data_IF_994946605861
#
_entry.id   IF_994946605861
#
_cell.length_a   1.000
_cell.length_b   1.000
_cell.length_c   1.000
_cell.angle_alpha   90.00
_cell.angle_beta   90.00
_cell.angle_gamma   90.00
#
_symmetry.space_group_name_H-M   'P 1'
#
loop_
_entity.id
_entity.type
_entity.pdbx_description
1 polymer ?
#
# COMPACT_ATOMS: atom_id res chain seq x y z
N UNK A 1 2.57 -10.90 0.01
CA UNK A 1 1.50 -10.92 0.02
C UNK A 1 0.43 -11.62 -0.17
N UNK A 2 0.72 -12.59 0.18
CA UNK A 2 0.02 -13.92 1.04
C UNK A 2 0.22 -13.85 2.11
N UNK A 3 0.60 -13.37 3.23
CA UNK A 3 0.68 -13.03 4.14
C UNK A 3 -0.02 -12.02 5.13
N UNK A 4 0.35 -10.84 4.30
CA UNK A 4 -0.56 -9.37 4.31
C UNK A 4 -2.25 -9.66 3.79
N UNK A 5 -2.47 -10.84 2.95
CA UNK A 5 -3.96 -10.79 2.16
C UNK A 5 -4.29 -11.72 3.65
N UNK A 6 -3.76 -12.98 4.30
CA UNK A 6 -3.83 -13.55 5.29
C UNK A 6 -4.41 -12.87 6.65
N UNK A 7 -3.87 -11.96 6.82
CA UNK A 7 -3.85 -10.93 7.94
C UNK A 7 -5.01 -10.20 8.27
N UNK A 8 -5.22 -9.51 6.77
CA UNK A 8 -6.07 -8.76 6.59
C UNK A 8 -7.63 -9.96 6.06
N UNK A 9 -7.54 -11.24 6.34
CA UNK A 9 -8.87 -11.82 6.14
C UNK A 9 -9.62 -11.98 4.28
N UNK A 10 -8.36 -11.50 3.72
CA UNK A 10 -8.50 -11.41 2.20
C UNK A 10 -8.36 -12.33 1.39
N UNK A 11 -8.77 -12.24 0.12
CA UNK A 11 -8.19 -13.15 -0.59
C UNK A 11 -7.16 -12.03 -1.70
N UNK A 12 -5.87 -13.47 -1.51
CA UNK A 12 -4.57 -12.52 -2.51
C UNK A 12 -5.17 -11.90 -4.09
N UNK A 13 -5.77 -12.56 -4.26
CA UNK A 13 -6.17 -11.61 -5.66
C UNK A 13 -6.97 -9.96 -5.07
N UNK A 14 -8.14 -10.08 -4.37
CA UNK A 14 -8.29 -9.15 -3.95
C UNK A 14 -7.36 -7.86 -3.45
N UNK A 15 -6.77 -8.42 -2.62
CA UNK A 15 -5.00 -7.53 -1.72
C UNK A 15 -4.43 -7.57 -3.16
N UNK A 16 -4.25 -8.04 -4.18
CA UNK A 16 -3.67 -7.47 -5.35
C UNK A 16 -4.60 -6.22 -6.03
N UNK A 17 -5.84 -5.99 -6.42
CA UNK A 17 -6.52 -5.49 -6.88
C UNK A 17 -6.59 -4.21 -5.82
N UNK A 18 -6.28 -4.19 -4.40
CA UNK A 18 -6.21 -3.16 -4.17
C UNK A 18 -4.74 -2.55 -4.22
N UNK A 19 -3.87 -2.95 -4.28
CA UNK A 19 -1.91 -2.66 -4.35
C UNK A 19 -2.88 -1.58 -5.97
N UNK A 20 -2.96 -2.46 -6.86
CA UNK A 20 -2.79 -2.17 -8.32
C UNK A 20 -3.91 -0.46 -7.97
N UNK A 21 -4.89 -0.76 -7.43
CA UNK A 21 -6.22 0.31 -7.43
C UNK A 21 -5.09 1.71 -6.78
N UNK A 22 -4.59 1.52 -5.73
CA UNK A 22 -4.38 2.44 -4.87
C UNK A 22 -3.13 3.26 -5.76
N UNK A 23 -2.20 1.96 -6.22
CA UNK A 23 -1.06 2.86 -7.61
C UNK A 23 -1.60 3.69 -8.32
N UNK A 24 -2.52 3.24 -9.38
CA UNK A 24 -3.38 3.78 -9.87
C UNK A 24 -3.80 5.25 -9.20
N UNK A 25 -4.33 4.99 -8.60
CA UNK A 25 -4.83 6.84 -7.93
C UNK A 25 -3.70 7.31 -7.27
N UNK A 26 -2.26 7.36 -6.75
CA UNK A 26 -1.39 8.20 -6.53
C UNK A 26 -0.56 8.47 -7.76
N UNK A 27 -1.15 7.72 -8.68
CA UNK A 27 0.17 7.55 -10.15
C UNK A 27 1.65 7.67 -9.69
N UNK A 28 1.31 6.16 -9.06
CA UNK A 28 2.86 5.79 -8.46
C UNK A 28 3.19 4.31 -8.63
N UNK A 29 4.90 4.06 -8.61
CA UNK A 29 4.78 2.84 -8.68
C UNK A 29 5.20 2.18 -7.39
N UNK A 30 4.52 1.69 -6.72
CA UNK A 30 4.71 0.84 -5.85
C UNK A 30 5.92 -0.42 -5.67
N UNK A 31 5.94 -1.33 -6.81
CA UNK A 31 7.61 -2.05 -6.49
C UNK A 31 8.55 -1.34 -6.34
N UNK A 32 9.01 -0.01 -6.37
CA UNK A 32 9.78 0.66 -6.38
C UNK A 32 10.07 1.05 -4.86
N UNK A 33 11.34 0.72 -4.20
CA UNK A 33 11.67 0.63 -2.54
C UNK A 33 11.46 2.17 -2.38
N UNK A 34 11.99 3.37 -3.75
CA UNK A 34 11.44 4.51 -2.88
C UNK A 34 10.34 5.06 -2.29
N UNK A 35 9.71 4.61 -3.40
CA UNK A 35 8.14 5.05 -3.70
C UNK A 35 7.61 4.33 -2.03
N UNK A 36 7.61 3.30 -2.03
CA UNK A 36 7.40 2.86 -1.00
C UNK A 36 7.63 3.15 0.82
N UNK A 37 9.36 3.64 0.72
CA UNK A 37 9.76 4.81 1.46
C UNK A 37 8.95 6.05 2.02
N UNK A 38 8.69 6.77 0.85
CA UNK A 38 8.33 8.23 0.86
C UNK A 38 6.73 7.79 1.54
N UNK A 39 6.03 6.77 0.77
CA UNK A 39 4.73 6.75 1.26
C UNK A 39 4.49 6.41 2.62
N UNK A 40 5.47 5.36 3.13
CA UNK A 40 5.28 4.94 4.50
C UNK A 40 5.76 6.36 5.71
N UNK A 41 6.23 7.54 5.00
CA UNK A 41 6.91 8.06 5.94
C UNK A 41 5.29 9.01 6.06
N UNK A 42 5.08 9.72 4.34
CA UNK A 42 3.67 10.75 4.63
C UNK A 42 2.56 9.82 5.44
N UNK A 43 1.95 8.34 5.42
CA UNK A 43 1.20 7.77 6.75
C UNK A 43 1.38 8.11 7.65
N UNK A 44 2.96 7.99 8.48
CA UNK A 44 3.64 8.28 9.47
C UNK A 44 3.35 9.58 9.84
N UNK A 45 3.68 10.59 9.17
CA UNK A 45 3.64 12.06 9.29
C UNK A 45 2.10 12.55 9.28
N UNK A 46 1.05 11.93 8.33
CA UNK A 46 -0.82 12.29 8.50
C UNK A 46 -0.78 11.54 9.89
N UNK A 47 -0.45 10.71 10.36
CA UNK A 47 -0.84 10.28 11.86
C UNK A 47 -0.56 11.29 13.20
N UNK A 48 0.35 11.27 12.96
CA UNK A 48 1.33 12.32 13.81
C UNK A 48 0.68 14.28 13.64
N UNK A 49 0.15 14.61 12.40
CA UNK A 49 -0.16 15.60 11.88
C UNK A 49 -1.71 15.87 12.47
N UNK A 50 -2.56 14.74 12.71
CA UNK A 50 -3.65 14.73 13.02
C UNK A 50 -4.22 14.13 14.71
#
# INVERSE_FOLDING_TARGET
>A
METAALNLGVHRHTMRNRISRIAALLDCDLHSADTRAALWIAIRARALLG
#
